data_IF_593425504468
#
_entry.id   IF_593425504468
#
_cell.length_a   1.000
_cell.length_b   1.000
_cell.length_c   1.000
_cell.angle_alpha   90.00
_cell.angle_beta   90.00
_cell.angle_gamma   90.00
#
_symmetry.space_group_name_H-M   'P 1'
#
loop_
_entity.id
_entity.type
_entity.pdbx_description
1 polymer ?
#
# COMPACT_ATOMS: atom_id res chain seq x y z
N UNK A 1 -1.18 15.35 -17.78
CA UNK A 1 -1.07 13.81 -17.44
C UNK A 1 0.71 13.70 -17.36
N UNK A 2 0.97 13.61 -15.99
CA UNK A 2 2.43 13.22 -15.61
C UNK A 2 2.43 12.04 -15.18
N UNK A 3 3.08 10.40 -16.30
CA UNK A 3 3.16 9.96 -15.57
C UNK A 3 4.33 9.44 -15.01
N UNK A 4 4.07 9.19 -13.49
CA UNK A 4 5.14 9.23 -12.30
C UNK A 4 6.03 8.15 -12.67
N UNK A 5 7.20 8.27 -12.89
CA UNK A 5 7.87 6.79 -13.31
C UNK A 5 8.25 6.32 -12.53
N UNK A 6 7.45 4.73 -12.26
CA UNK A 6 7.83 3.99 -11.74
C UNK A 6 9.70 3.75 -11.48
N UNK A 7 10.01 4.18 -10.48
CA UNK A 7 11.64 3.83 -10.17
C UNK A 7 11.84 2.56 -10.15
N UNK A 8 12.04 1.62 -11.32
CA UNK A 8 12.21 0.26 -11.43
C UNK A 8 13.40 0.41 -10.98
N UNK A 9 13.56 -1.20 -10.05
CA UNK A 9 14.75 -1.95 -8.82
C UNK A 9 15.60 -1.58 -9.66
N UNK A 10 16.12 -2.23 -11.28
CA UNK A 10 17.13 -1.65 -12.01
C UNK A 10 17.90 -0.27 -12.10
N UNK A 11 16.71 0.96 -12.46
CA UNK A 11 16.92 2.54 -11.96
C UNK A 11 17.92 3.24 -10.52
N UNK A 12 17.23 2.14 -9.63
CA UNK A 12 18.00 2.22 -7.98
C UNK A 12 18.94 2.01 -7.79
N UNK A 13 19.44 0.69 -8.69
CA UNK A 13 20.48 0.25 -8.07
C UNK A 13 21.55 0.59 -8.77
N UNK A 14 21.86 1.28 -10.22
CA UNK A 14 22.65 1.84 -10.82
C UNK A 14 22.78 3.52 -10.55
N UNK A 15 21.55 4.23 -9.56
CA UNK A 15 21.77 5.32 -9.19
C UNK A 15 22.89 5.24 -7.71
N UNK A 16 22.62 3.98 -6.87
CA UNK A 16 22.98 3.75 -5.58
C UNK A 16 24.18 2.94 -5.43
N UNK A 17 24.66 2.75 -6.81
CA UNK A 17 26.08 2.48 -7.08
C UNK A 17 26.76 3.85 -7.77
N UNK A 18 26.33 4.65 -8.24
CA UNK A 18 26.96 6.18 -8.20
C UNK A 18 27.06 6.78 -7.46
N UNK A 19 26.80 6.29 -5.95
CA UNK A 19 27.00 6.95 -4.97
C UNK A 19 25.49 8.50 -4.95
N UNK A 20 24.66 8.12 -5.39
CA UNK A 20 23.38 9.36 -4.63
C UNK A 20 22.38 8.83 -4.03
N UNK A 21 22.34 9.17 -2.88
CA UNK A 21 21.61 9.26 -1.63
C UNK A 21 19.95 8.94 -2.57
N UNK A 22 19.43 7.69 -3.11
CA UNK A 22 17.91 7.44 -3.16
C UNK A 22 17.51 7.36 -2.20
N UNK A 23 16.36 8.47 -2.35
CA UNK A 23 15.50 8.36 -0.63
C UNK A 23 14.42 7.22 -1.85
N UNK A 24 14.48 5.59 -0.82
CA UNK A 24 13.58 4.56 -0.89
C UNK A 24 12.29 4.72 -0.33
N UNK A 25 11.23 5.01 -0.97
CA UNK A 25 9.64 5.55 0.29
C UNK A 25 9.71 4.10 0.65
N UNK A 26 9.53 4.56 1.80
CA UNK A 26 9.31 3.79 3.36
C UNK A 26 7.64 3.32 2.74
N UNK A 27 7.34 3.48 1.75
CA UNK A 27 5.51 3.54 1.72
C UNK A 27 5.58 1.96 1.47
N UNK A 28 6.58 1.28 0.81
CA UNK A 28 6.24 0.16 0.35
C UNK A 28 6.33 -1.41 1.21
N UNK A 29 6.55 -0.96 2.80
CA UNK A 29 5.99 -2.27 3.60
C UNK A 29 5.51 -1.98 4.40
N UNK A 30 4.20 -1.30 4.52
CA UNK A 30 3.27 -1.29 5.74
C UNK A 30 3.06 -2.89 6.01
N UNK A 31 2.82 -3.02 7.31
CA UNK A 31 2.06 -4.02 7.67
C UNK A 31 1.24 -4.29 7.71
N UNK A 32 0.05 -4.78 7.05
CA UNK A 32 -1.34 -4.91 7.64
C UNK A 32 -1.90 -6.20 7.84
N UNK A 33 -0.92 -7.42 8.21
CA UNK A 33 -1.15 -8.50 9.11
C UNK A 33 -2.16 -9.04 10.09
N UNK A 34 -1.86 -7.82 11.06
CA UNK A 34 -1.82 -8.04 12.66
C UNK A 34 -3.76 -7.22 12.19
N UNK A 35 -4.31 -5.60 11.46
CA UNK A 35 -5.45 -5.15 11.34
C UNK A 35 -6.20 -6.41 10.48
N UNK A 36 -5.61 -7.06 9.38
CA UNK A 36 -6.41 -8.01 8.72
C UNK A 36 -7.03 -8.66 9.43
N UNK A 37 -6.26 -9.35 10.23
CA UNK A 37 -6.21 -10.54 11.27
C UNK A 37 -7.68 -10.35 12.41
N UNK A 38 -7.55 -8.93 12.86
CA UNK A 38 -8.79 -8.45 13.76
C UNK A 38 -10.04 -8.20 12.86
N UNK A 39 -9.84 -7.89 11.79
CA UNK A 39 -11.01 -7.44 11.31
C UNK A 39 -11.69 -8.83 10.51
N UNK A 40 -11.07 -10.10 10.37
CA UNK A 40 -11.27 -11.41 10.04
C UNK A 40 -12.17 -12.16 11.36
N UNK A 41 -11.16 -12.01 12.40
CA UNK A 41 -12.25 -12.22 13.76
C UNK A 41 -13.51 -11.14 14.16
N UNK A 42 -13.35 -10.50 13.70
CA UNK A 42 -14.53 -9.29 13.71
C UNK A 42 -16.20 -9.94 13.15
N UNK A 43 -15.58 -10.91 11.79
CA UNK A 43 -16.42 -11.61 11.05
C UNK A 43 -16.40 -10.41 9.49
N UNK A 44 -15.83 -10.01 9.16
CA UNK A 44 -15.51 -9.03 8.06
C UNK A 44 -15.33 -9.55 6.77
N UNK A 45 -15.71 -9.15 5.87
CA UNK A 45 -15.59 -10.00 4.54
C UNK A 45 -15.29 -9.07 3.21
N UNK A 46 -16.33 -8.35 3.22
CA UNK A 46 -16.19 -7.03 2.35
C UNK A 46 -16.55 -5.57 3.34
N UNK A 47 -15.30 -4.87 2.77
CA UNK A 47 -15.41 -3.29 3.07
C UNK A 47 -15.39 -2.34 2.36
N UNK A 48 -15.46 -1.00 2.44
CA UNK A 48 -15.23 -0.22 2.04
C UNK A 48 -13.74 0.73 2.65
N UNK A 49 -12.97 0.66 2.24
CA UNK A 49 -11.78 1.07 2.66
C UNK A 49 -11.19 2.97 2.67
N UNK A 50 -11.16 3.44 4.19
CA UNK A 50 -11.42 4.83 3.90
C UNK A 50 -10.11 5.35 3.83
N UNK A 51 -10.04 6.06 2.49
CA UNK A 51 -8.11 7.00 2.60
C UNK A 51 -8.02 7.52 1.66
N UNK A 52 -7.08 8.10 1.99
CA UNK A 52 -6.68 9.59 1.36
C UNK A 52 -5.55 9.20 0.52
N UNK A 53 -4.32 8.26 0.49
CA UNK A 53 -3.79 7.88 -0.08
C UNK A 53 -3.82 6.08 -0.56
N UNK A 54 -3.50 5.95 -2.06
CA UNK A 54 -3.64 4.64 -2.73
C UNK A 54 -2.21 4.19 -2.64
N UNK A 55 -2.64 2.85 -2.35
CA UNK A 55 -1.45 1.93 -1.89
C UNK A 55 -1.72 0.17 -2.63
N UNK A 56 -0.60 -0.43 -2.94
CA UNK A 56 -1.45 -1.49 -3.49
C UNK A 56 -1.75 -2.40 -1.96
N UNK A 57 -2.92 -2.70 -1.39
CA UNK A 57 -2.66 -3.50 -0.46
C UNK A 57 -2.99 -5.19 -0.78
N UNK A 58 -1.58 -5.64 -0.43
CA UNK A 58 -1.63 -7.48 -1.11
C UNK A 58 -1.46 -8.07 0.07
N UNK A 59 -2.57 -9.06 -0.23
CA UNK A 59 -2.34 -9.88 0.78
C UNK A 59 -4.01 -10.27 1.81
N UNK A 60 -4.87 -10.12 1.45
CA UNK A 60 -6.13 -9.54 2.20
C UNK A 60 -6.93 -10.32 1.71
N UNK A 61 -6.69 -11.06 0.83
CA UNK A 61 -7.20 -12.50 0.00
C UNK A 61 -6.61 -13.77 1.05
N UNK A 62 -5.66 -13.36 1.92
CA UNK A 62 -5.05 -14.49 2.67
C UNK A 62 -6.03 -14.59 4.00
N UNK A 63 -6.50 -13.42 4.38
CA UNK A 63 -7.27 -13.78 5.82
C UNK A 63 -8.86 -13.67 5.12
N UNK A 64 -9.21 -13.70 3.78
CA UNK A 64 -10.46 -13.73 3.59
C UNK A 64 -11.54 -12.15 3.05
N UNK A 65 -10.39 -11.27 3.73
CA UNK A 65 -11.08 -9.94 3.11
C UNK A 65 -10.82 -9.28 1.85
N UNK A 66 -11.69 -8.60 1.32
CA UNK A 66 -12.47 -7.93 0.03
C UNK A 66 -12.28 -6.37 0.47
N UNK A 67 -11.77 -5.25 -0.26
CA UNK A 67 -12.21 -4.12 -0.73
C UNK A 67 -13.08 -3.80 -1.75
N UNK A 68 -14.32 -3.92 -1.61
CA UNK A 68 -15.44 -4.06 -2.06
C UNK A 68 -15.22 -2.20 -3.01
N UNK A 69 -15.05 -1.20 -2.21
CA UNK A 69 -15.10 0.31 -2.67
C UNK A 69 -14.13 1.04 -1.52
N UNK A 70 -13.88 2.45 -2.23
CA UNK A 70 -12.99 3.19 -1.28
C UNK A 70 -13.56 4.68 -1.62
N UNK A 71 -13.60 5.27 0.04
CA UNK A 71 -13.94 6.40 0.10
C UNK A 71 -12.63 7.83 0.58
N UNK A 72 -12.93 8.60 0.41
CA UNK A 72 -12.05 9.65 1.16
C UNK A 72 -12.56 9.73 2.43
N UNK A 73 -10.96 9.87 3.40
CA UNK A 73 -11.75 10.52 4.81
C UNK A 73 -11.44 12.30 4.99
N UNK A 74 -12.72 12.52 5.53
CA UNK A 74 -13.07 13.63 5.45
C UNK A 74 -12.37 14.34 6.60
N UNK A 75 -11.12 15.35 6.52
CA UNK A 75 -11.06 16.18 7.49
C UNK A 75 -11.61 17.29 7.45
N UNK A 76 -12.38 17.02 8.95
CA UNK A 76 -13.38 18.16 9.12
C UNK A 76 -12.86 19.39 9.42
#
# INVERSE_FOLDING_TARGET
VINRARADAFTTAVRLAAGEQVEVPMEELRDYGVGAMILAELGVHDMVLLTNTHHTLVGLDGYGLSIVGERTIDAG
#
